data_IF_499731583060
#
_entry.id   IF_499731583060
#
_cell.length_a   1.000
_cell.length_b   1.000
_cell.length_c   1.000
_cell.angle_alpha   90.00
_cell.angle_beta   90.00
_cell.angle_gamma   90.00
#
_symmetry.space_group_name_H-M   'P 1'
#
loop_
_entity.id
_entity.type
_entity.pdbx_description
1 polymer ?
#
# COMPACT_ATOMS: atom_id res chain seq x y z
N UNK A 1 5.51 16.10 -24.29
CA UNK A 1 5.96 16.04 -23.15
C UNK A 1 6.47 14.52 -23.49
N UNK A 2 7.91 14.76 -23.51
CA UNK A 2 9.21 13.81 -23.03
C UNK A 2 9.17 13.39 -21.60
N UNK A 3 8.97 11.74 -21.25
CA UNK A 3 9.44 10.91 -20.13
C UNK A 3 10.55 11.40 -19.84
N UNK A 4 10.96 11.48 -18.64
CA UNK A 4 12.29 11.79 -18.17
C UNK A 4 12.59 10.65 -17.06
N UNK A 5 11.82 9.34 -17.29
CA UNK A 5 12.32 8.14 -16.02
C UNK A 5 13.35 7.46 -16.66
N UNK A 6 13.54 7.08 -18.14
CA UNK A 6 14.22 6.38 -19.13
C UNK A 6 15.75 6.31 -19.26
N UNK A 7 16.60 7.85 -18.56
CA UNK A 7 17.73 8.44 -18.63
C UNK A 7 18.21 8.03 -17.32
N UNK A 8 17.70 8.52 -16.25
CA UNK A 8 18.47 8.84 -14.94
C UNK A 8 18.59 6.40 -14.71
N UNK A 9 17.75 5.43 -15.14
CA UNK A 9 18.35 4.31 -14.68
C UNK A 9 19.11 3.62 -15.76
N UNK A 10 19.19 4.23 -16.55
CA UNK A 10 20.46 4.19 -17.41
C UNK A 10 21.90 4.74 -16.95
N UNK A 11 21.85 5.54 -16.48
CA UNK A 11 23.24 6.72 -16.55
C UNK A 11 23.73 6.08 -14.78
N UNK A 12 22.80 5.64 -13.98
CA UNK A 12 23.35 5.07 -12.50
C UNK A 12 24.19 3.53 -13.45
N UNK A 13 23.39 2.80 -13.72
CA UNK A 13 23.99 1.13 -13.89
C UNK A 13 25.01 1.69 -14.84
N UNK A 14 25.42 2.60 -15.67
CA UNK A 14 26.66 2.73 -16.65
C UNK A 14 27.75 3.19 -15.65
N UNK A 15 27.21 4.25 -14.85
CA UNK A 15 28.57 4.20 -13.73
C UNK A 15 29.02 3.48 -13.11
N UNK A 16 27.98 2.44 -12.45
CA UNK A 16 28.44 1.53 -12.28
C UNK A 16 29.32 0.26 -12.36
N UNK A 17 28.74 0.22 -13.83
CA UNK A 17 29.55 -1.01 -14.72
C UNK A 17 31.28 -0.70 -14.65
N UNK A 18 31.66 0.73 -14.62
CA UNK A 18 33.14 1.19 -14.64
C UNK A 18 33.60 0.92 -13.92
N UNK A 19 32.89 0.79 -12.48
CA UNK A 19 33.76 0.40 -11.12
C UNK A 19 34.08 -0.65 -10.78
N UNK A 20 33.48 -1.86 -11.55
CA UNK A 20 33.90 -3.61 -10.99
C UNK A 20 34.96 -4.20 -11.88
N UNK A 21 35.63 -3.13 -12.82
CA UNK A 21 36.78 -3.55 -14.04
C UNK A 21 38.38 -3.56 -13.76
N UNK A 22 38.40 -4.54 -12.70
CA UNK A 22 39.55 -4.66 -11.83
C UNK A 22 40.12 -6.23 -11.23
N UNK A 23 41.25 -6.30 -12.28
CA UNK A 23 41.87 -7.20 -11.71
C UNK A 23 42.05 -8.54 -11.20
N UNK A 24 42.67 -9.27 -11.91
CA UNK A 24 42.46 -11.11 -11.70
C UNK A 24 43.97 -11.33 -10.79
N UNK A 25 42.97 -12.48 -10.10
CA UNK A 25 44.50 -13.11 -8.70
C UNK A 25 45.04 -12.81 -7.62
N UNK A 26 43.51 -12.49 -7.04
CA UNK A 26 43.92 -11.51 -6.09
C UNK A 26 42.35 -11.65 -5.21
N UNK A 27 42.48 -12.34 -4.08
CA UNK A 27 40.85 -12.81 -3.11
C UNK A 27 40.62 -11.34 -3.45
N UNK A 28 38.84 -11.60 -3.29
CA UNK A 28 38.15 -10.30 -3.30
C UNK A 28 38.25 -9.86 -1.81
N UNK A 29 37.65 -8.52 -1.63
CA UNK A 29 37.80 -8.22 -0.53
C UNK A 29 36.91 -8.54 0.45
N UNK A 30 35.48 -8.85 0.19
CA UNK A 30 34.70 -9.59 1.15
C UNK A 30 35.35 -11.16 1.31
N UNK A 31 36.38 -11.79 0.09
CA UNK A 31 36.57 -13.35 0.53
C UNK A 31 37.69 -13.08 2.00
N UNK A 32 38.36 -12.08 1.88
CA UNK A 32 39.69 -11.71 2.84
C UNK A 32 38.90 -11.36 3.87
N UNK A 33 37.52 -10.42 4.22
CA UNK A 33 36.91 -10.16 5.29
C UNK A 33 36.05 -11.72 5.54
N UNK A 34 35.68 -13.01 4.98
CA UNK A 34 35.22 -13.94 5.71
C UNK A 34 35.99 -14.74 5.82
N UNK A 35 37.09 -14.96 5.59
CA UNK A 35 38.30 -15.88 5.93
C UNK A 35 39.31 -15.49 7.31
N UNK A 36 38.93 -13.85 7.35
CA UNK A 36 39.06 -13.21 9.10
C UNK A 36 37.74 -13.13 9.71
N UNK A 37 36.30 -14.11 9.92
CA UNK A 37 35.55 -14.15 10.59
C UNK A 37 34.79 -12.79 10.48
N UNK A 38 35.15 -11.66 9.80
CA UNK A 38 34.51 -10.33 10.35
C UNK A 38 33.43 -9.99 9.13
N UNK A 39 32.38 -10.98 8.88
CA UNK A 39 31.86 -10.52 8.45
C UNK A 39 30.16 -10.14 8.91
N UNK A 40 29.98 -8.89 8.75
CA UNK A 40 29.19 -7.68 9.24
C UNK A 40 27.53 -8.30 8.78
N UNK A 41 26.66 -8.42 9.70
CA UNK A 41 25.16 -9.05 9.02
C UNK A 41 24.66 -7.17 8.80
N UNK A 42 23.58 -7.81 7.32
CA UNK A 42 23.10 -6.04 7.06
C UNK A 42 24.09 -5.30 5.99
N UNK A 43 25.27 -5.67 6.59
CA UNK A 43 26.61 -5.00 5.26
C UNK A 43 26.65 -5.62 4.45
N UNK A 44 27.08 -7.06 4.90
CA UNK A 44 27.81 -8.13 3.81
C UNK A 44 26.89 -8.55 3.69
N UNK A 45 25.81 -9.65 4.50
CA UNK A 45 25.05 -10.89 4.23
C UNK A 45 23.37 -9.76 5.21
N UNK A 46 22.73 -11.19 4.23
CA UNK A 46 21.15 -10.82 4.91
C UNK A 46 20.14 -10.69 3.60
N UNK A 47 19.56 -10.09 4.12
CA UNK A 47 18.33 -9.97 3.33
C UNK A 47 18.37 -8.33 3.12
N UNK A 48 18.23 -7.76 1.47
CA UNK A 48 18.76 -6.96 1.12
C UNK A 48 17.72 -5.57 1.77
N UNK A 49 16.12 -6.13 1.50
CA UNK A 49 15.18 -5.43 1.67
C UNK A 49 14.92 -4.91 2.69
N UNK A 50 15.38 -6.15 3.56
CA UNK A 50 14.76 -6.07 5.42
C UNK A 50 15.67 -5.46 5.63
N UNK A 51 16.87 -5.72 5.77
CA UNK A 51 18.32 -5.22 6.52
C UNK A 51 18.30 -3.56 5.85
N UNK A 52 17.81 -2.87 4.58
CA UNK A 52 17.69 -1.73 4.05
C UNK A 52 16.48 -1.18 5.34
N UNK A 53 15.55 -1.90 5.55
CA UNK A 53 14.36 -0.82 6.11
C UNK A 53 14.49 -1.12 7.86
N UNK A 54 15.35 -2.28 7.93
CA UNK A 54 15.49 -1.76 9.42
C UNK A 54 16.92 -0.62 9.54
N UNK A 55 17.78 -0.70 9.03
CA UNK A 55 18.84 0.36 9.09
C UNK A 55 18.48 1.75 9.22
N UNK A 56 17.16 1.93 8.20
CA UNK A 56 16.49 3.46 8.22
C UNK A 56 15.39 3.85 8.94
N UNK A 57 14.94 2.25 9.54
CA UNK A 57 13.93 2.47 10.43
C UNK A 57 12.39 2.96 10.08
N UNK A 58 12.00 1.82 8.71
CA UNK A 58 10.99 2.60 7.58
C UNK A 58 9.64 2.70 7.94
N UNK A 59 9.08 1.82 9.48
CA UNK A 59 8.25 1.66 9.92
C UNK A 59 7.97 3.29 10.50
N UNK A 60 8.57 4.41 10.44
CA UNK A 60 8.10 5.90 11.29
C UNK A 60 7.82 6.57 9.81
N UNK A 61 7.82 6.00 8.61
CA UNK A 61 7.10 6.50 7.63
C UNK A 61 5.56 6.12 7.61
N UNK A 62 5.64 5.03 7.95
CA UNK A 62 4.33 4.81 8.21
C UNK A 62 3.16 4.73 9.81
N UNK A 63 2.20 5.82 9.53
CA UNK A 63 1.44 6.38 11.26
C UNK A 63 1.27 5.02 12.17
N UNK A 64 0.85 3.74 11.84
CA UNK A 64 0.78 2.71 12.15
C UNK A 64 2.28 1.56 12.03
N UNK A 65 3.05 2.22 11.53
CA UNK A 65 4.49 1.33 10.98
C UNK A 65 4.70 0.42 12.23
N UNK A 66 4.73 -0.89 11.73
CA UNK A 66 5.34 -2.15 12.74
C UNK A 66 5.81 -2.90 11.95
N UNK A 67 6.69 -3.87 12.39
CA UNK A 67 7.39 -5.34 11.43
C UNK A 67 6.51 -6.04 10.57
N UNK A 68 5.09 -6.40 10.82
CA UNK A 68 4.02 -6.39 9.51
C UNK A 68 4.32 -5.79 8.77
N UNK A 69 4.21 -4.39 8.77
CA UNK A 69 4.48 -3.21 7.60
C UNK A 69 5.74 -3.92 6.81
N UNK A 70 7.05 -4.37 7.75
CA UNK A 70 8.06 -4.31 6.73
C UNK A 70 7.74 -5.40 6.25
N UNK A 71 7.38 -6.18 6.71
CA UNK A 71 7.26 -8.09 6.02
C UNK A 71 6.44 -7.60 4.57
N UNK A 72 5.15 -6.79 5.22
CA UNK A 72 4.26 -6.58 4.16
C UNK A 72 4.95 -6.03 2.29
N UNK A 73 5.34 -4.46 3.01
CA UNK A 73 6.56 -4.12 2.07
C UNK A 73 7.12 -5.21 0.96
N UNK A 74 8.29 -6.06 1.75
CA UNK A 74 8.70 -7.04 1.25
C UNK A 74 7.78 -8.22 -0.04
N UNK A 75 6.61 -8.55 0.83
CA UNK A 75 5.39 -9.39 0.14
C UNK A 75 5.24 -8.75 -0.88
N UNK A 76 5.25 -7.29 -0.98
CA UNK A 76 4.34 -6.53 -2.34
C UNK A 76 6.17 -6.78 -3.48
N UNK A 77 6.84 -6.35 -2.97
CA UNK A 77 8.20 -6.44 -3.57
C UNK A 77 9.54 -7.03 -4.37
N UNK A 78 9.09 -8.38 -3.28
CA UNK A 78 10.34 -9.27 -2.85
C UNK A 78 11.11 -8.28 -2.34
N UNK A 79 12.85 -9.03 -2.93
CA UNK A 79 13.75 -8.79 -1.95
C UNK A 79 14.93 -9.46 -3.02
N UNK A 80 16.37 -9.98 -2.91
CA UNK A 80 17.66 -10.45 -3.00
C UNK A 80 17.85 -10.50 -1.62
N UNK A 81 18.49 -11.76 -1.15
CA UNK A 81 19.23 -12.79 -0.25
C UNK A 81 20.55 -12.91 -0.31
N UNK A 82 21.39 -12.27 0.14
CA UNK A 82 22.39 -12.82 0.12
C UNK A 82 23.28 -13.66 1.69
N UNK A 83 23.40 -14.98 1.22
CA UNK A 83 23.48 -15.76 2.43
C UNK A 83 24.96 -15.94 2.90
N UNK A 84 26.26 -15.76 1.84
CA UNK A 84 27.32 -15.60 2.02
C UNK A 84 28.47 -15.68 0.89
N UNK A 85 29.21 -16.10 1.08
CA UNK A 85 30.19 -16.43 0.02
C UNK A 85 30.08 -18.11 -0.82
N UNK A 86 30.30 -18.05 -1.82
CA UNK A 86 30.45 -19.64 -1.98
C UNK A 86 31.26 -19.63 -3.43
N UNK A 87 31.90 -20.45 -3.42
CA UNK A 87 33.24 -20.99 -4.54
C UNK A 87 32.53 -20.82 -6.09
N UNK A 88 33.20 -19.64 -6.60
CA UNK A 88 32.85 -19.31 -8.03
C UNK A 88 33.42 -20.19 -8.83
N UNK A 89 32.65 -20.45 -10.28
CA UNK A 89 32.44 -21.10 -10.89
C UNK A 89 33.95 -21.91 -11.60
N UNK A 90 34.57 -20.78 -11.75
CA UNK A 90 36.19 -20.99 -12.59
C UNK A 90 36.84 -21.34 -11.63
N UNK A 91 36.51 -21.72 -10.05
CA UNK A 91 37.34 -22.15 -9.06
C UNK A 91 38.32 -21.14 -8.44
N UNK A 92 38.58 -20.01 -9.12
CA UNK A 92 39.24 -19.15 -8.65
C UNK A 92 39.03 -18.10 -7.24
N UNK A 93 38.57 -18.71 -5.90
CA UNK A 93 38.76 -17.50 -5.09
C UNK A 93 37.03 -17.89 -4.38
N UNK A 94 36.72 -17.01 -3.98
CA UNK A 94 34.94 -17.02 -3.18
C UNK A 94 34.24 -16.19 -4.26
N UNK A 95 32.95 -16.17 -4.34
CA UNK A 95 31.92 -14.89 -4.59
C UNK A 95 30.55 -15.22 -4.13
N UNK A 96 30.39 -13.81 -4.05
CA UNK A 96 29.25 -13.12 -3.44
C UNK A 96 28.08 -14.38 -3.92
N UNK A 97 26.88 -14.60 -3.24
CA UNK A 97 26.09 -15.78 -4.23
C UNK A 97 24.50 -14.87 -3.48
N UNK A 98 23.65 -14.55 -4.77
CA UNK A 98 22.70 -13.91 -4.88
C UNK A 98 21.26 -14.58 -4.23
N UNK A 99 20.14 -14.72 -3.96
CA UNK A 99 19.58 -15.44 -4.08
C UNK A 99 18.05 -14.67 -4.36
N UNK A 100 16.71 -14.35 -5.51
CA UNK A 100 15.78 -13.86 -5.68
C UNK A 100 15.10 -14.04 -4.74
N UNK A 101 14.02 -12.89 -3.81
CA UNK A 101 13.15 -13.23 -3.04
C UNK A 101 11.87 -12.48 -4.33
N UNK A 102 10.70 -13.85 -4.53
CA UNK A 102 10.04 -13.28 -5.24
C UNK A 102 8.73 -12.46 -4.47
N UNK A 103 8.02 -11.54 -5.13
CA UNK A 103 6.89 -11.00 -4.48
C UNK A 103 5.71 -12.34 -4.07
N UNK A 104 5.36 -12.11 -3.06
CA UNK A 104 3.88 -12.70 -2.26
C UNK A 104 2.90 -12.86 -3.69
N UNK A 105 1.92 -14.01 -3.59
CA UNK A 105 0.75 -14.01 -4.56
C UNK A 105 -0.26 -12.66 -3.80
N UNK A 106 0.25 -11.84 -2.65
CA UNK A 106 -0.30 -11.31 -2.46
C UNK A 106 -1.04 -9.74 -3.43
N UNK A 107 -2.32 -9.78 -4.02
CA UNK A 107 -2.75 -9.09 -4.60
C UNK A 107 -3.23 -7.42 -4.10
N UNK A 108 -3.90 -6.72 -4.80
CA UNK A 108 -4.47 -5.27 -5.10
C UNK A 108 -6.06 -5.76 -4.51
N UNK A 109 -6.31 -6.70 -5.17
CA UNK A 109 -8.03 -7.41 -4.69
C UNK A 109 -7.86 -7.69 -3.36
N UNK A 110 -7.20 -8.54 -2.83
CA UNK A 110 -6.91 -8.96 -1.93
C UNK A 110 -6.88 -7.72 -0.68
N UNK A 111 -6.38 -6.92 -0.77
CA UNK A 111 -6.50 -5.91 -0.22
C UNK A 111 -7.87 -4.95 -0.10
N UNK A 112 -8.05 -5.09 -1.37
CA UNK A 112 -9.45 -3.98 -1.01
C UNK A 112 -10.86 -5.13 -0.89
N UNK A 113 -11.12 -6.21 -1.24
CA UNK A 113 -12.00 -7.35 -0.82
C UNK A 113 -12.25 -8.03 0.74
N UNK A 114 -10.53 -8.24 0.67
CA UNK A 114 -10.17 -8.66 1.80
C UNK A 114 -10.09 -10.33 1.87
N UNK A 115 -9.54 -11.02 2.64
CA UNK A 115 -8.96 -12.51 2.82
C UNK A 115 -9.73 -13.12 3.65
N UNK A 116 -11.03 -13.44 3.75
CA UNK A 116 -11.90 -14.11 5.21
C UNK A 116 -11.99 -15.48 5.08
N UNK A 117 -11.62 -16.21 4.33
CA UNK A 117 -12.03 -17.63 4.39
C UNK A 117 -11.02 -18.31 3.49
N UNK A 118 -9.77 -18.02 3.02
CA UNK A 118 -8.29 -18.47 2.58
C UNK A 118 -7.44 -17.35 3.04
N UNK A 119 -6.55 -17.58 3.48
CA UNK A 119 -5.14 -16.54 4.02
C UNK A 119 -4.06 -16.31 2.94
N UNK A 120 -3.75 -14.97 2.81
CA UNK A 120 -2.87 -14.93 1.61
C UNK A 120 -1.36 -15.01 2.34
N UNK A 121 -0.73 -15.67 1.38
CA UNK A 121 1.08 -15.48 1.78
C UNK A 121 1.45 -14.21 2.02
N UNK A 122 2.14 -13.91 3.14
CA UNK A 122 2.88 -12.82 3.54
C UNK A 122 4.61 -13.41 4.07
N UNK A 123 5.50 -12.82 3.78
CA UNK A 123 6.40 -13.46 4.40
C UNK A 123 6.65 -13.14 5.73
N UNK A 124 7.08 -13.85 6.68
CA UNK A 124 7.26 -13.60 8.20
C UNK A 124 9.05 -13.49 8.57
N UNK A 125 9.68 -12.63 8.90
CA UNK A 125 11.05 -13.09 9.34
C UNK A 125 11.05 -13.09 11.15
N UNK A 126 10.12 -13.65 11.55
CA UNK A 126 9.75 -13.31 13.18
C UNK A 126 10.96 -12.33 13.49
N UNK A 127 11.76 -13.13 14.60
CA UNK A 127 13.02 -12.46 14.82
C UNK A 127 14.36 -12.32 14.63
N UNK A 128 14.16 -13.24 13.16
CA UNK A 128 15.11 -12.91 12.37
C UNK A 128 15.64 -11.42 12.43
N UNK A 129 17.21 -11.00 12.47
CA UNK A 129 17.30 -10.14 12.42
C UNK A 129 18.18 -9.32 10.76
N UNK A 130 18.23 -10.32 10.47
CA UNK A 130 18.95 -10.57 8.93
C UNK A 130 17.78 -11.04 8.14
N UNK A 131 17.23 -12.26 8.46
CA UNK A 131 15.73 -12.50 7.65
C UNK A 131 16.27 -12.99 6.25
N UNK A 132 17.39 -14.49 6.83
CA UNK A 132 18.04 -14.85 5.85
C UNK A 132 16.91 -16.35 5.07
N UNK A 133 16.33 -16.67 5.97
CA UNK A 133 15.23 -17.38 5.39
C UNK A 133 13.72 -17.16 6.21
N UNK A 134 13.43 -16.25 5.19
CA UNK A 134 11.56 -15.37 5.56
C UNK A 134 10.61 -16.83 4.99
N UNK A 135 9.87 -17.55 6.22
CA UNK A 135 8.81 -18.00 6.22
C UNK A 135 7.53 -17.84 6.00
N UNK A 136 6.88 -18.18 5.01
CA UNK A 136 5.08 -17.72 4.46
C UNK A 136 4.33 -18.05 6.54
N UNK A 137 3.76 -16.70 6.30
CA UNK A 137 3.06 -16.61 6.98
C UNK A 137 1.23 -15.96 6.49
N UNK A 138 0.22 -16.79 7.07
CA UNK A 138 -0.85 -16.81 6.68
C UNK A 138 -1.61 -15.46 7.46
N UNK A 139 -1.87 -14.19 6.48
CA UNK A 139 -2.98 -13.00 6.95
C UNK A 139 -4.27 -13.33 6.38
N UNK A 140 -5.01 -13.18 7.84
CA UNK A 140 -6.75 -13.36 7.25
C UNK A 140 -6.87 -11.76 7.35
N UNK A 141 -7.85 -11.07 6.98
CA UNK A 141 -7.81 -9.36 7.20
C UNK A 141 -9.37 -8.92 6.30
N UNK A 142 -10.00 -7.96 7.30
CA UNK A 142 -11.17 -7.45 6.32
C UNK A 142 -10.61 -6.46 5.69
N UNK A 143 -11.18 -6.56 3.97
CA UNK A 143 -10.97 -5.66 2.68
C UNK A 143 -11.13 -4.22 3.14
N UNK A 144 -10.71 -3.19 2.74
CA UNK A 144 -10.84 -1.97 2.52
C UNK A 144 -12.28 -1.34 2.80
N UNK A 145 -12.83 -2.27 1.44
CA UNK A 145 -14.30 -1.68 1.07
C UNK A 145 -15.27 -2.00 2.32
N UNK A 146 -15.03 -3.43 2.69
CA UNK A 146 -16.14 -3.53 4.73
C UNK A 146 -15.48 -2.52 5.15
N UNK A 147 -14.21 -2.11 5.44
CA UNK A 147 -14.11 -1.42 6.77
C UNK A 147 -14.71 0.20 6.37
N UNK A 148 -15.07 0.24 4.97
CA UNK A 148 -15.72 1.81 4.40
C UNK A 148 -17.01 1.84 4.94
N UNK A 149 -17.20 0.04 4.39
CA UNK A 149 -18.98 0.51 4.70
C UNK A 149 -19.44 0.36 6.07
N UNK A 150 -18.53 -0.48 7.04
CA UNK A 150 -18.14 -0.52 8.53
C UNK A 150 -18.66 0.60 8.93
N UNK A 151 -17.92 1.75 8.72
CA UNK A 151 -17.56 3.02 9.24
C UNK A 151 -18.83 3.85 8.71
N UNK A 152 -19.20 4.12 7.76
CA UNK A 152 -19.99 4.92 7.28
C UNK A 152 -21.65 4.33 7.59
N UNK A 153 -21.59 3.40 7.34
CA UNK A 153 -23.07 2.31 7.46
C UNK A 153 -23.38 2.13 8.85
N UNK A 154 -22.53 2.20 9.79
CA UNK A 154 -22.37 1.38 11.13
C UNK A 154 -22.13 -0.22 11.39
N UNK A 155 -21.82 -0.30 12.61
CA UNK A 155 -21.76 -1.85 12.61
C UNK A 155 -23.02 -2.00 14.26
N UNK A 156 -22.85 -3.63 14.65
CA UNK A 156 -23.45 -3.79 15.82
C UNK A 156 -23.38 -2.99 16.82
N UNK A 157 -21.94 -2.31 16.98
CA UNK A 157 -21.61 -1.39 17.92
C UNK A 157 -21.19 -0.25 17.75
N UNK A 158 -20.67 0.17 16.84
CA UNK A 158 -20.94 1.50 16.10
C UNK A 158 -22.48 1.87 14.93
N UNK A 159 -22.83 3.37 15.36
CA UNK A 159 -23.93 3.88 14.61
C UNK A 159 -23.23 4.14 13.25
N UNK A 160 -22.22 4.60 13.00
CA UNK A 160 -21.62 5.35 11.39
C UNK A 160 -21.90 6.55 11.41
N UNK A 161 -21.19 7.11 10.45
CA UNK A 161 -21.11 8.44 9.95
C UNK A 161 -22.33 8.79 9.09
N UNK A 162 -23.25 8.11 8.20
CA UNK A 162 -24.43 8.48 7.36
C UNK A 162 -25.71 8.22 8.39
N UNK A 163 -25.72 8.01 9.22
CA UNK A 163 -26.79 7.83 10.35
C UNK A 163 -26.28 9.29 11.23
N UNK A 164 -25.21 9.24 11.89
CA UNK A 164 -24.86 10.85 12.44
C UNK A 164 -25.30 12.21 11.87
N UNK A 165 -25.09 12.24 9.92
CA UNK A 165 -25.34 13.16 9.49
C UNK A 165 -26.69 13.20 8.86
N UNK A 166 -27.83 11.59 9.11
CA UNK A 166 -28.92 11.83 9.05
C UNK A 166 -29.75 12.39 10.18
N UNK A 167 -29.53 11.98 10.88
CA UNK A 167 -29.86 12.29 12.78
C UNK A 167 -29.37 13.66 13.37
N UNK A 168 -28.18 14.59 12.67
CA UNK A 168 -27.66 15.62 12.71
C UNK A 168 -26.83 15.35 14.42
N UNK A 169 -26.66 13.79 14.92
CA UNK A 169 -26.42 14.02 16.52
C UNK A 169 -25.06 13.05 16.40
N UNK A 170 -24.33 13.22 17.36
CA UNK A 170 -23.32 12.23 17.53
C UNK A 170 -21.86 13.24 17.32
N UNK A 171 -20.38 12.72 17.71
CA UNK A 171 -19.46 13.13 17.13
C UNK A 171 -18.43 11.92 16.43
N UNK A 172 -18.05 12.29 15.55
CA UNK A 172 -16.80 11.82 14.51
C UNK A 172 -15.49 11.38 15.73
N UNK A 173 -15.22 9.76 15.49
CA UNK A 173 -14.26 9.31 16.23
C UNK A 173 -12.95 9.71 15.50
N UNK A 174 -11.48 9.17 15.50
CA UNK A 174 -10.41 9.31 14.74
C UNK A 174 -10.43 8.61 13.59
N UNK A 175 -11.35 7.44 13.44
CA UNK A 175 -11.19 6.27 12.14
C UNK A 175 -11.93 7.36 11.49
N UNK A 176 -13.51 7.97 11.40
CA UNK A 176 -14.30 8.21 10.85
C UNK A 176 -13.57 9.50 9.90
N UNK A 177 -13.43 10.60 11.26
CA UNK A 177 -12.53 11.57 11.06
C UNK A 177 -11.24 11.27 9.61
N UNK A 178 -10.25 10.56 9.93
CA UNK A 178 -9.44 9.64 9.05
C UNK A 178 -9.87 9.70 7.70
N UNK A 179 -10.92 8.86 8.10
CA UNK A 179 -11.74 8.28 6.33
C UNK A 179 -12.29 9.55 5.60
N UNK A 180 -13.34 10.75 6.53
CA UNK A 180 -13.45 11.59 6.26
C UNK A 180 -12.45 12.48 5.02
N UNK A 181 -11.49 12.65 6.12
CA UNK A 181 -10.36 13.64 5.21
C UNK A 181 -9.65 12.86 4.00
N UNK A 182 -9.90 11.09 4.06
CA UNK A 182 -8.81 11.23 3.03
C UNK A 182 -10.36 10.85 1.71
N UNK A 183 -11.27 10.43 1.97
CA UNK A 183 -12.47 11.01 0.93
C UNK A 183 -12.84 11.47 0.70
N UNK A 184 -12.32 13.42 0.94
CA UNK A 184 -12.56 14.77 0.80
C UNK A 184 -12.48 15.28 -1.10
N UNK A 185 -11.40 14.07 -1.78
CA UNK A 185 -11.34 13.78 -3.23
C UNK A 185 -11.61 12.24 -3.48
N UNK A 186 -12.78 12.22 -4.06
CA UNK A 186 -13.37 13.40 -5.14
C UNK A 186 -14.61 13.71 -4.61
N UNK A 187 -14.78 14.57 -3.63
CA UNK A 187 -16.14 14.94 -2.84
C UNK A 187 -16.82 14.39 -2.59
N UNK A 188 -16.67 12.37 -2.39
CA UNK A 188 -17.75 11.55 -1.73
C UNK A 188 -18.06 11.59 -0.74
N UNK A 189 -17.64 12.29 0.29
CA UNK A 189 -18.10 12.63 1.67
C UNK A 189 -19.33 13.47 1.75
N UNK A 190 -18.76 14.73 0.70
CA UNK A 190 -19.85 15.68 0.57
C UNK A 190 -21.22 15.23 -0.01
N UNK A 191 -20.94 14.36 -1.03
CA UNK A 191 -22.03 13.58 -1.34
C UNK A 191 -23.09 12.39 -0.56
N UNK A 192 -22.25 12.03 0.06
CA UNK A 192 -23.33 11.26 1.08
C UNK A 192 -23.70 12.32 2.14
N UNK A 193 -23.11 13.19 2.90
CA UNK A 193 -23.71 13.87 3.71
C UNK A 193 -24.72 14.32 3.32
N UNK A 194 -25.02 14.77 1.61
CA UNK A 194 -26.30 15.06 0.96
C UNK A 194 -27.27 13.91 1.34
N UNK A 195 -27.44 13.34 0.56
CA UNK A 195 -28.39 11.85 0.44
C UNK A 195 -28.13 11.63 1.75
N UNK A 196 -27.73 11.59 3.22
CA UNK A 196 -27.53 11.36 4.24
C UNK A 196 -28.90 12.33 4.58
N UNK A 197 -28.82 14.01 4.28
CA UNK A 197 -29.92 14.61 5.02
C UNK A 197 -30.87 14.16 4.16
N UNK A 198 -31.29 13.87 2.78
CA UNK A 198 -32.42 13.21 2.27
C UNK A 198 -32.97 11.95 2.64
N UNK A 199 -32.17 11.15 2.73
CA UNK A 199 -32.24 9.55 2.86
C UNK A 199 -31.41 8.67 3.31
N UNK A 200 -31.26 8.61 4.93
CA UNK A 200 -30.16 7.81 5.43
C UNK A 200 -29.84 6.17 4.78
N UNK A 201 -31.23 5.78 3.85
CA UNK A 201 -31.42 4.56 3.04
C UNK A 201 -30.34 4.61 1.94
N UNK A 202 -30.60 5.74 1.18
CA UNK A 202 -30.19 5.74 0.02
C UNK A 202 -28.59 6.39 0.30
N UNK A 203 -27.95 7.08 1.10
CA UNK A 203 -26.81 7.21 1.38
C UNK A 203 -26.10 5.76 2.05
N UNK A 204 -26.34 5.08 2.81
CA UNK A 204 -25.96 3.38 2.83
C UNK A 204 -25.81 2.72 1.87
N UNK A 205 -26.79 2.67 1.12
CA UNK A 205 -26.90 1.89 -0.60
C UNK A 205 -26.05 3.08 -1.45
N UNK A 206 -25.58 3.98 -1.43
CA UNK A 206 -24.66 4.67 -2.47
C UNK A 206 -23.17 4.36 -1.73
N UNK A 207 -22.58 4.55 -0.16
CA UNK A 207 -21.72 3.59 0.26
C UNK A 207 -21.32 2.26 -0.37
N UNK A 208 -22.27 1.64 -0.22
CA UNK A 208 -22.26 0.00 -0.23
C UNK A 208 -21.69 -0.20 -1.65
N UNK A 209 -22.63 0.77 -2.83
CA UNK A 209 -22.22 0.06 -4.16
C UNK A 209 -20.56 0.68 -4.45
N UNK A 210 -20.13 2.08 -4.26
CA UNK A 210 -19.32 2.26 -4.23
C UNK A 210 -18.14 2.14 -3.42
N UNK A 211 -17.82 1.82 -2.17
CA UNK A 211 -16.54 1.31 -1.81
C UNK A 211 -15.61 0.30 -2.26
N UNK A 212 -16.21 -0.37 -3.28
CA UNK A 212 -14.97 -1.24 -3.68
C UNK A 212 -13.88 -0.37 -4.42
N UNK A 213 -14.83 0.69 -5.45
CA UNK A 213 -13.85 1.72 -5.94
C UNK A 213 -13.00 2.85 -5.10
N UNK A 214 -13.73 3.16 -4.05
CA UNK A 214 -13.09 3.80 -3.38
C UNK A 214 -11.45 3.15 -2.47
N UNK A 215 -12.08 2.19 -2.12
CA UNK A 215 -10.99 1.15 -1.67
C UNK A 215 -9.99 0.69 -2.66
N UNK A 216 -9.47 0.65 -3.90
CA UNK A 216 -9.18 0.58 -4.73
C UNK A 216 -8.03 1.33 -4.72
N UNK A 217 -8.71 2.65 -4.87
CA UNK A 217 -7.73 4.30 -5.28
C UNK A 217 -7.11 3.90 -3.63
N UNK A 218 -7.41 3.63 -2.32
CA UNK A 218 -6.85 3.46 -0.89
C UNK A 218 -5.59 2.83 -1.37
N UNK A 219 -6.26 1.44 -1.56
CA UNK A 219 -5.11 0.33 -1.57
C UNK A 219 -3.92 0.57 -2.33
N UNK A 220 -4.05 1.30 -3.70
CA UNK A 220 -2.80 1.48 -4.60
C UNK A 220 -2.45 2.19 -4.28
N UNK A 221 -2.82 3.65 -3.39
CA UNK A 221 -1.81 4.51 -2.85
C UNK A 221 -1.24 4.33 -1.58
N UNK A 222 -1.66 3.03 -1.07
CA UNK A 222 -0.76 2.35 0.42
C UNK A 222 -0.12 1.21 -0.47
N UNK A 223 0.00 0.40 -1.39
CA UNK A 223 0.66 -0.53 -2.30
C UNK A 223 1.78 0.31 -2.72
N UNK A 224 1.75 1.04 -3.30
CA UNK A 224 2.17 2.42 -3.86
C UNK A 224 3.59 2.71 -3.14
N UNK A 225 2.77 3.39 -2.04
CA UNK A 225 4.03 3.78 -0.67
C UNK A 225 4.93 3.22 -0.03
N UNK A 226 4.66 1.60 -0.04
CA UNK A 226 5.46 0.53 0.31
C UNK A 226 6.07 -0.01 -0.68
N UNK A 227 6.32 0.30 -2.54
CA UNK A 227 6.94 -0.19 -3.36
C UNK A 227 8.14 1.52 -3.27
N UNK A 228 7.92 2.46 -3.02
CA UNK A 228 8.23 3.56 -2.84
C UNK A 228 9.38 3.59 -1.54
N UNK A 229 8.40 3.37 -0.59
CA UNK A 229 9.64 2.88 0.51
C UNK A 229 10.74 2.10 0.29
N UNK A 230 10.00 0.54 -0.46
CA UNK A 230 11.49 -0.16 -0.42
C UNK A 230 12.41 0.27 -1.27
N UNK A 231 12.12 0.94 -2.75
CA UNK A 231 13.13 1.90 -3.55
C UNK A 231 14.18 2.93 -2.47
N UNK A 232 13.45 3.59 -2.06
CA UNK A 232 14.38 4.78 -0.77
C UNK A 232 15.16 4.14 -0.05
N UNK A 233 14.94 3.15 0.88
CA UNK A 233 15.81 2.31 1.98
C UNK A 233 16.87 1.45 0.86
N UNK A 234 16.28 0.76 -0.18
CA UNK A 234 17.58 0.21 -0.97
C UNK A 234 18.60 1.21 -1.51
N UNK A 235 17.88 1.87 -1.85
CA UNK A 235 18.54 3.45 -2.48
C UNK A 235 20.41 3.76 -1.90
N UNK A 236 19.87 3.52 -0.51
CA UNK A 236 20.55 3.91 0.57
C UNK A 236 21.32 2.64 1.60
N UNK A 237 20.90 1.91 1.27
CA UNK A 237 21.31 0.40 2.18
C UNK A 237 22.42 0.16 1.80
N UNK A 238 23.38 -0.34 2.30
CA UNK A 238 24.85 -0.57 3.11
C UNK A 238 25.01 -2.18 1.69
N UNK A 239 24.19 -3.02 1.86
CA UNK A 239 24.31 -3.69 0.72
C UNK A 239 24.06 -3.90 -1.03
N UNK A 240 23.82 -2.15 -1.06
CA UNK A 240 23.37 -2.46 -2.50
C UNK A 240 24.26 -2.45 -3.68
N UNK A 241 25.65 -2.18 -3.08
CA UNK A 241 26.96 -2.67 -4.06
C UNK A 241 27.31 -3.40 -4.36
N UNK A 242 26.72 -4.76 -3.61
CA UNK A 242 27.01 -5.55 -2.99
C UNK A 242 26.29 -6.57 -4.18
N UNK A 243 25.08 -5.99 -4.82
CA UNK A 243 24.41 -7.14 -5.61
C UNK A 243 24.75 -7.19 -6.92
N UNK A 244 25.85 -6.73 -7.92
CA UNK A 244 26.31 -7.10 -8.99
C UNK A 244 24.99 -7.15 -10.01
N UNK A 245 24.11 -5.88 -9.53
CA UNK A 245 22.78 -6.02 -10.15
C UNK A 245 21.72 -6.82 -9.82
N UNK A 246 20.66 -6.63 -9.26
CA UNK A 246 19.43 -6.15 -9.83
C UNK A 246 18.59 -5.85 -8.99
N UNK A 247 18.74 -4.95 -7.73
CA UNK A 247 17.88 -4.55 -7.39
C UNK A 247 16.68 -4.07 -7.68
N UNK A 248 17.00 -3.05 -8.74
CA UNK A 248 16.01 -2.09 -9.46
C UNK A 248 15.27 -2.76 -10.27
N UNK A 249 15.27 -4.62 -10.73
CA UNK A 249 14.00 -4.81 -11.74
C UNK A 249 12.92 -5.67 -10.69
N UNK A 250 13.38 -6.05 -9.46
CA UNK A 250 12.20 -6.57 -8.66
C UNK A 250 11.52 -4.97 -8.15
N UNK A 251 11.86 -4.02 -7.79
CA UNK A 251 10.45 -2.93 -7.73
C UNK A 251 9.82 -2.67 -9.19
N UNK A 252 10.67 -2.62 -10.06
CA UNK A 252 10.16 -2.46 -11.70
C UNK A 252 9.06 -3.23 -11.92
N UNK A 253 9.16 -4.30 -11.67
CA UNK A 253 7.99 -5.90 -12.00
C UNK A 253 7.34 -5.28 -10.60
N UNK A 254 7.71 -4.99 -9.28
CA UNK A 254 6.35 -4.55 -8.52
C UNK A 254 5.29 -3.36 -9.03
N UNK A 255 6.02 -2.53 -9.69
CA UNK A 255 5.21 -1.39 -10.11
C UNK A 255 4.29 -1.61 -11.06
N UNK A 256 4.97 -2.36 -12.62
CA UNK A 256 4.14 -2.93 -13.17
C UNK A 256 3.13 -3.98 -12.68
N UNK A 257 3.23 -4.84 -11.86
CA UNK A 257 2.31 -5.60 -11.15
C UNK A 257 0.85 -4.37 -10.92
N UNK A 258 1.44 -3.62 -9.85
CA UNK A 258 0.67 -2.98 -9.20
C UNK A 258 -0.42 -2.34 -9.88
N UNK A 259 0.40 -1.61 -11.48
CA UNK A 259 -0.48 -0.87 -12.55
C UNK A 259 -1.36 -1.23 -13.43
N UNK A 260 -1.09 -3.22 -13.96
CA UNK A 260 -1.44 -4.14 -14.65
C UNK A 260 -2.90 -4.46 -13.74
N UNK A 261 -2.60 -4.40 -12.08
CA UNK A 261 -3.97 -4.59 -11.93
C UNK A 261 -4.90 -3.95 -11.04
N UNK A 262 -3.89 -2.30 -10.78
CA UNK A 262 -5.29 -1.11 -10.99
C UNK A 262 -5.86 -1.38 -11.86
N UNK A 263 -5.77 -1.51 -12.89
CA UNK A 263 -6.15 -1.05 -14.35
C UNK A 263 -7.09 -1.93 -14.89
N UNK A 264 -6.77 -3.55 -14.58
CA UNK A 264 -7.58 -4.37 -14.31
C UNK A 264 -9.25 -3.92 -13.59
N UNK A 265 -9.09 -3.50 -12.39
CA UNK A 265 -9.70 -3.45 -10.74
C UNK A 265 -10.78 -2.41 -11.07
N UNK A 266 -10.22 -1.57 -11.85
CA UNK A 266 -11.12 -0.30 -12.53
C UNK A 266 -12.06 -0.27 -13.36
N UNK A 267 -11.86 -1.15 -14.30
CA UNK A 267 -13.10 -1.76 -15.24
C UNK A 267 -14.20 -2.20 -14.22
N UNK A 268 -13.36 -3.19 -13.49
CA UNK A 268 -14.83 -4.39 -12.51
C UNK A 268 -15.35 -3.34 -11.24
N UNK A 269 -14.99 -2.05 -10.50
CA UNK A 269 -15.15 -1.52 -9.30
C UNK A 269 -15.68 -0.05 -9.82
N UNK A 270 -15.75 0.48 -11.19
CA UNK A 270 -16.33 1.52 -11.74
C UNK A 270 -15.32 2.29 -11.35
N UNK A 271 -15.73 3.82 -11.66
CA UNK A 271 -14.72 4.98 -11.63
C UNK A 271 -15.59 6.54 -11.51
N UNK A 272 -15.08 7.38 -11.19
CA UNK A 272 -14.99 8.72 -10.76
C UNK A 272 -16.82 9.05 -11.23
N UNK A 273 -16.79 8.51 -12.76
CA UNK A 273 -18.09 9.22 -13.34
C UNK A 273 -19.09 7.90 -13.36
N UNK A 274 -18.75 6.82 -12.59
CA UNK A 274 -19.86 5.91 -12.15
C UNK A 274 -20.21 6.24 -10.67
N UNK A 275 -19.58 6.91 -10.10
CA UNK A 275 -20.14 7.40 -9.05
C UNK A 275 -20.63 8.53 -9.14
N UNK A 276 -20.48 9.72 -10.10
CA UNK A 276 -21.23 10.70 -10.49
C UNK A 276 -22.07 10.67 -10.91
N UNK A 277 -23.10 9.99 -11.57
CA UNK A 277 -24.13 9.13 -12.66
C UNK A 277 -25.21 8.80 -11.35
N UNK A 278 -24.44 8.04 -10.29
CA UNK A 278 -25.51 7.36 -9.31
C UNK A 278 -26.06 8.39 -8.37
N UNK A 279 -24.85 9.09 -8.08
CA UNK A 279 -25.03 10.22 -7.31
C UNK A 279 -26.31 11.22 -7.44
N UNK A 280 -26.38 11.89 -8.86
CA UNK A 280 -26.86 12.51 -9.46
C UNK A 280 -28.78 11.80 -9.61
N UNK A 281 -28.42 10.66 -10.34
CA UNK A 281 -29.51 9.90 -10.06
C UNK A 281 -30.57 9.93 -8.56
N UNK A 282 -29.84 9.44 -7.65
CA UNK A 282 -30.13 9.19 -6.31
C UNK A 282 -30.83 10.70 -6.20
N UNK A 283 -30.30 11.70 -6.57
CA UNK A 283 -30.75 12.88 -6.49
C UNK A 283 -31.80 13.70 -6.33
N UNK A 284 -31.93 12.96 -7.96
CA UNK A 284 -33.12 13.66 -8.64
C UNK A 284 -34.65 12.95 -8.30
N UNK A 285 -34.26 11.62 -7.12
CA UNK A 285 -35.29 10.40 -6.47
C UNK A 285 -35.80 10.94 -4.97
N UNK A 286 -34.72 11.90 -4.59
CA UNK A 286 -34.85 12.91 -3.54
C UNK A 286 -36.43 13.62 -3.33
N UNK A 287 -37.57 13.49 -2.64
CA UNK A 287 -38.03 14.30 -2.54
C UNK A 287 -37.85 15.81 -2.16
N UNK A 288 -37.91 17.01 -2.87
CA UNK A 288 -37.78 18.40 -2.89
C UNK A 288 -37.66 18.96 -1.10
N UNK A 289 -36.89 18.96 -0.98
CA UNK A 289 -36.81 20.04 0.66
C UNK A 289 -38.34 20.46 0.72
N UNK A 290 -38.69 20.01 1.87
CA UNK A 290 -39.95 20.18 2.21
C UNK A 290 -40.28 21.84 2.87
N UNK A 291 -40.78 22.59 1.25
CA UNK A 291 -40.95 24.42 1.16
C UNK A 291 -41.77 24.29 2.68
N UNK A 292 -40.77 25.08 3.30
CA UNK A 292 -41.58 26.00 4.67
C UNK A 292 -42.87 26.02 4.41
N UNK A 293 -43.64 25.61 5.07
CA UNK A 293 -45.03 25.99 5.18
C UNK A 293 -44.80 27.53 6.06
N UNK A 294 -44.93 28.51 5.16
CA UNK A 294 -45.22 29.46 5.80
C UNK A 294 -46.66 29.82 6.99
N UNK A 295 -46.83 29.12 7.88
CA UNK A 295 -48.06 29.37 8.26
C UNK A 295 -48.29 30.50 8.57
N UNK A 296 -48.45 31.14 7.91
CA UNK A 296 -49.10 33.07 8.15
C UNK A 296 -50.05 32.93 9.67
N UNK A 297 -49.77 33.71 10.79
CA UNK A 297 -50.26 33.76 11.81
C UNK A 297 -51.73 34.31 11.38
N UNK A 298 -52.68 33.57 11.81
CA UNK A 298 -53.85 34.75 11.64
C UNK A 298 -54.05 35.94 12.23
N UNK A 299 -54.40 36.86 11.64
CA UNK A 299 -54.25 38.40 12.08
C UNK A 299 -55.26 38.51 12.92
N UNK A 300 -55.40 38.27 14.33
CA UNK A 300 -56.83 38.67 15.23
C UNK A 300 -56.36 40.12 14.85
N UNK A 301 -57.68 40.42 14.70
CA UNK A 301 -58.35 41.52 14.13
C UNK A 301 -58.93 42.13 15.26
N UNK A 302 -58.90 43.22 15.57
CA UNK A 302 -59.89 44.07 17.06
C UNK A 302 -60.93 43.71 17.04
N UNK A 303 -61.67 43.82 18.36
CA UNK A 303 -62.78 45.02 18.63
C UNK A 303 -62.30 44.50 20.43
#
# INVERSE_FOLDING_TARGET
MQTATGNTIKGLADSFGSLFSGSSNSKSPIEMKTDAGNVVSCEDTGNVVWCAMKQYNSQQFFKYGSQQTDELIMSFTGSVIIPGLEQAEDGKGKVIVTKPLMPTGISLQDIVEGVKTESVPVYSCKEDAVCLEPQLSNLAFDGLAQKIIKIFNGSGNSVGIVTKWATNTGTFGSDETGLLNMMQKPGFSAMVQRLSQGSESMAKGFVTGHSKMLALEGAYSLVKSYIDTAEAVITKGKMVDKLGMPAGDFIGKARERLMQEYQVLLTRYGNENDLLLDYQARMRSLPPPAAFINVEKPVQGGE
#
